data_IF_140028408311
#
_entry.id   IF_140028408311
#
_cell.length_a   1.000
_cell.length_b   1.000
_cell.length_c   1.000
_cell.angle_alpha   90.00
_cell.angle_beta   90.00
_cell.angle_gamma   90.00
#
_symmetry.space_group_name_H-M   'P 1'
#
loop_
_entity.id
_entity.type
_entity.pdbx_description
1 polymer ?
#
# COMPACT_ATOMS: atom_id res chain seq x y z
N UNK A 1 18.20 -7.04 -10.29
CA UNK A 1 17.34 -5.51 -10.12
C UNK A 1 18.11 -4.48 -9.34
N UNK A 2 18.16 -3.36 -9.86
CA UNK A 2 18.91 -2.29 -8.63
C UNK A 2 18.03 -1.05 -8.02
N UNK A 3 17.77 -0.83 -7.43
CA UNK A 3 17.22 0.48 -6.85
C UNK A 3 17.65 1.83 -7.90
N UNK A 4 16.99 2.46 -8.26
CA UNK A 4 16.67 3.48 -9.46
C UNK A 4 17.06 4.89 -8.67
N UNK A 5 16.51 4.87 -7.19
CA UNK A 5 16.95 5.99 -6.17
C UNK A 5 18.37 5.79 -5.21
N UNK A 6 18.71 4.17 -5.13
CA UNK A 6 19.65 4.83 -4.24
C UNK A 6 20.82 3.81 -5.10
N UNK A 7 20.69 3.04 -5.54
CA UNK A 7 21.23 2.05 -6.73
C UNK A 7 21.80 0.85 -6.11
N UNK A 8 21.16 0.34 -4.85
CA UNK A 8 21.37 -0.41 -4.01
C UNK A 8 20.46 -1.86 -5.18
N UNK A 9 21.52 -3.45 -4.59
CA UNK A 9 20.97 -4.04 -5.32
C UNK A 9 20.08 -4.94 -4.20
N UNK A 10 19.85 -4.73 -3.33
CA UNK A 10 19.55 -5.37 -2.36
C UNK A 10 17.77 -5.04 -1.91
N UNK A 11 17.06 -5.97 -2.85
CA UNK A 11 15.33 -5.32 -3.28
C UNK A 11 14.80 -7.05 -2.86
N UNK A 12 14.14 -7.17 -2.42
CA UNK A 12 13.14 -8.35 -1.22
C UNK A 12 11.99 -8.13 -1.57
N UNK A 13 11.01 -8.77 -1.84
CA UNK A 13 9.62 -9.12 -1.56
C UNK A 13 9.63 -8.64 -0.34
N UNK A 14 8.39 -8.24 -0.05
CA UNK A 14 8.22 -7.76 1.73
C UNK A 14 6.47 -7.77 1.54
N UNK A 15 6.11 -7.60 2.83
CA UNK A 15 4.36 -7.80 2.86
C UNK A 15 4.21 -6.14 3.69
N UNK A 16 3.74 -5.73 3.04
CA UNK A 16 3.32 -4.27 3.38
C UNK A 16 1.79 -3.70 3.72
N UNK A 17 1.15 -2.94 4.21
CA UNK A 17 0.06 -2.25 4.05
C UNK A 17 -0.14 -1.21 3.42
N UNK A 18 -0.92 -1.54 1.94
CA UNK A 18 -1.04 -0.43 0.83
C UNK A 18 -2.05 0.35 1.73
N UNK A 19 -1.98 1.57 1.65
CA UNK A 19 -3.07 2.63 2.08
C UNK A 19 -4.19 2.79 0.67
N UNK A 20 -5.25 2.50 1.01
CA UNK A 20 -6.30 3.12 -0.26
C UNK A 20 -7.47 3.76 0.15
N UNK A 21 -7.53 5.05 -0.59
CA UNK A 21 -8.18 5.78 0.09
C UNK A 21 -9.70 5.59 -0.76
N UNK A 22 -10.73 5.43 0.08
CA UNK A 22 -12.08 5.45 -0.67
C UNK A 22 -13.57 6.62 0.46
N UNK A 23 -13.57 7.39 -0.51
CA UNK A 23 -14.06 8.73 0.48
C UNK A 23 -13.41 9.07 0.97
N UNK A 24 -13.99 8.79 2.63
CA UNK A 24 -13.94 9.61 4.13
C UNK A 24 -12.46 8.70 4.46
N UNK A 25 -12.70 7.45 4.27
CA UNK A 25 -11.88 6.35 4.70
C UNK A 25 -10.63 6.02 4.11
N UNK A 26 -9.82 5.72 4.61
CA UNK A 26 -8.23 4.88 4.30
C UNK A 26 -8.21 3.43 4.93
N UNK A 27 -8.07 2.84 3.69
CA UNK A 27 -8.05 1.06 4.27
C UNK A 27 -6.92 0.52 3.58
N UNK A 28 -7.00 0.10 5.05
CA UNK A 28 -5.08 -0.87 4.97
C UNK A 28 -5.52 -2.34 4.09
N UNK A 29 -4.50 -2.38 3.16
CA UNK A 29 -4.69 -3.73 2.21
C UNK A 29 -3.22 -3.90 2.21
N UNK A 30 -3.03 -5.03 3.16
CA UNK A 30 -2.08 -6.15 2.98
C UNK A 30 -1.43 -6.46 1.87
N UNK A 31 -0.36 -6.34 1.45
CA UNK A 31 0.06 -6.77 -0.32
C UNK A 31 1.45 -6.77 -0.12
N UNK A 32 2.19 -7.84 -1.04
CA UNK A 32 3.54 -8.07 -1.20
C UNK A 32 4.03 -7.18 -2.40
N UNK A 33 5.25 -6.90 -2.12
CA UNK A 33 6.30 -5.88 -3.18
C UNK A 33 7.34 -6.03 -2.83
N UNK A 34 7.82 -5.51 -4.41
CA UNK A 34 9.42 -5.44 -4.33
C UNK A 34 9.66 -3.70 -3.34
N UNK A 35 10.68 -4.21 -2.16
CA UNK A 35 10.91 -3.05 -1.32
C UNK A 35 12.84 -2.78 -1.41
N UNK A 36 13.37 -2.04 -1.65
CA UNK A 36 14.72 -1.55 -1.76
C UNK A 36 15.33 -1.65 0.08
N UNK A 37 15.88 -2.60 0.68
CA UNK A 37 16.14 -2.52 1.52
C UNK A 37 16.75 -1.60 2.42
N UNK A 38 17.57 -0.53 1.75
CA UNK A 38 18.77 0.64 1.69
C UNK A 38 18.06 1.84 1.84
N UNK A 39 16.97 1.96 1.00
CA UNK A 39 16.42 2.89 1.07
C UNK A 39 14.93 3.62 1.21
N UNK A 40 14.08 1.70 1.27
CA UNK A 40 12.67 1.56 1.67
C UNK A 40 11.83 1.57 0.31
N UNK A 41 12.14 2.07 -0.68
CA UNK A 41 11.64 2.87 -2.03
C UNK A 41 10.97 1.30 -2.29
N UNK A 42 9.31 1.24 -2.96
CA UNK A 42 8.48 0.31 -2.95
C UNK A 42 8.37 0.08 -4.73
N UNK A 43 8.27 -0.76 -4.82
CA UNK A 43 8.23 -1.36 -6.36
C UNK A 43 7.17 -2.24 -6.92
N UNK A 44 5.60 -1.98 -7.74
CA UNK A 44 4.93 -1.96 -8.63
C UNK A 44 5.09 -2.57 -9.23
N UNK A 45 4.70 -4.49 -9.98
CA UNK A 45 4.66 -4.84 -10.99
C UNK A 45 3.14 -4.48 -11.40
N UNK A 46 2.85 -4.91 -12.61
CA UNK A 46 2.23 -5.13 -13.69
C UNK A 46 0.91 -5.51 -12.88
N UNK A 47 1.86 -7.02 -12.11
CA UNK A 47 0.32 -8.21 -11.67
C UNK A 47 0.13 -7.09 -10.13
N UNK A 48 1.10 -6.27 -9.63
CA UNK A 48 0.42 -5.90 -8.43
C UNK A 48 -0.48 -4.94 -8.34
N UNK A 49 -0.32 -4.26 -9.68
CA UNK A 49 -1.35 -3.00 -9.90
C UNK A 49 -2.46 -3.63 -10.07
N UNK A 50 -2.34 -4.93 -10.96
CA UNK A 50 -3.73 -5.21 -11.35
C UNK A 50 -4.52 -5.80 -10.32
N UNK A 51 -3.97 -6.04 -8.97
CA UNK A 51 -4.42 -6.96 -7.71
C UNK A 51 -5.00 -5.32 -6.91
N UNK A 52 -4.38 -4.30 -6.67
CA UNK A 52 -4.80 -3.35 -6.34
C UNK A 52 -5.81 -2.49 -6.70
N UNK A 53 -5.82 -2.79 -8.01
CA UNK A 53 -7.30 -2.32 -9.00
C UNK A 53 -8.97 -3.09 -8.56
N UNK A 54 -8.12 -4.24 -8.59
CA UNK A 54 -9.21 -5.02 -8.31
C UNK A 54 -9.52 -5.05 -6.59
N UNK A 55 -8.78 -4.90 -6.05
CA UNK A 55 -9.44 -4.60 -4.77
C UNK A 55 -10.03 -3.44 -4.35
N UNK A 56 -9.54 -2.02 -4.78
CA UNK A 56 -10.00 -1.03 -4.92
C UNK A 56 -11.80 -1.20 -5.37
N UNK A 57 -11.75 -1.87 -6.74
CA UNK A 57 -13.29 -1.98 -7.33
C UNK A 57 -14.33 -2.93 -6.47
N UNK A 58 -13.67 -3.93 -5.49
CA UNK A 58 -14.58 -4.75 -4.03
C UNK A 58 -15.26 -3.87 -3.35
N UNK A 59 -14.00 -3.15 -2.80
CA UNK A 59 -14.13 -2.17 -1.84
C UNK A 59 -14.95 -1.08 -2.64
N UNK A 60 -15.35 -0.47 -3.39
CA UNK A 60 -15.91 0.69 -3.50
C UNK A 60 -17.26 -0.54 -4.15
N UNK A 61 -17.46 -1.63 -4.33
CA UNK A 61 -18.65 -2.34 -4.69
C UNK A 61 -19.17 -3.02 -3.56
N UNK A 62 -18.32 -2.47 -1.83
CA UNK A 62 -18.52 -3.29 -0.47
C UNK A 62 -18.62 -4.63 -0.50
N UNK A 63 -17.66 -5.15 -1.36
CA UNK A 63 -17.74 -6.58 -1.82
C UNK A 63 -16.65 -7.05 -0.80
N UNK A 64 -16.20 -6.46 -0.64
CA UNK A 64 -14.58 -7.05 0.29
C UNK A 64 -15.52 -6.67 2.14
N UNK A 65 -15.33 -6.97 3.08
CA UNK A 65 -15.23 -7.32 4.40
C UNK A 65 -14.20 -6.17 4.92
N UNK A 66 -14.66 -5.18 5.79
CA UNK A 66 -13.65 -4.39 6.59
C UNK A 66 -13.80 -4.52 7.77
N UNK A 67 -12.93 -4.12 8.60
CA UNK A 67 -12.77 -3.61 9.69
C UNK A 67 -11.92 -2.24 10.28
N UNK A 68 -12.93 -1.79 11.58
CA UNK A 68 -12.22 -0.95 12.10
C UNK A 68 -10.97 -1.13 12.78
N UNK A 69 -9.78 -0.60 12.77
CA UNK A 69 -8.93 -0.62 13.19
C UNK A 69 -7.87 0.01 13.85
N UNK A 70 -9.23 1.48 14.05
CA UNK A 70 -8.34 2.92 14.80
C UNK A 70 -8.90 3.39 14.02
N UNK A 71 -8.87 4.82 14.81
CA UNK A 71 -9.66 6.34 13.95
C UNK A 71 -8.34 7.57 13.30
N UNK A 72 -7.94 8.11 12.55
CA UNK A 72 -7.51 8.93 12.00
C UNK A 72 -7.67 10.38 12.58
N UNK A 73 -6.69 11.27 13.47
CA UNK A 73 -7.50 11.94 14.78
C UNK A 73 -6.60 13.39 14.08
N UNK A 74 -6.48 14.79 14.04
CA UNK A 74 -6.05 15.96 14.02
C UNK A 74 -5.82 16.51 15.28
N UNK A 75 -4.62 16.90 15.38
CA UNK A 75 -4.36 17.87 16.66
C UNK A 75 -4.82 18.91 16.24
N UNK A 76 -5.21 20.09 17.21
CA UNK A 76 -5.64 21.22 16.21
C UNK A 76 -4.59 22.12 17.33
N UNK A 77 -3.66 22.97 16.34
CA UNK A 77 -2.72 23.32 17.18
C UNK A 77 -2.40 24.92 17.06
N UNK A 78 -2.94 25.63 18.15
CA UNK A 78 -3.01 27.13 18.20
C UNK A 78 -1.85 28.10 17.60
#
# INVERSE_FOLDING_TARGET
>A
MKCIICNSPDIQTKKVEEEIKIEKDIILVPIEVLVCNNCGERYYDSRTMRKLEDIRLKLDNKDLAVENVGRILRANVA
#
